data_IF_706147772724
#
_entry.id   IF_706147772724
#
_cell.length_a   1.000
_cell.length_b   1.000
_cell.length_c   1.000
_cell.angle_alpha   90.00
_cell.angle_beta   90.00
_cell.angle_gamma   90.00
#
_symmetry.space_group_name_H-M   'P 1'
#
loop_
_entity.id
_entity.type
_entity.pdbx_description
1 polymer ?
#
# COMPACT_ATOMS: atom_id res chain seq x y z
N UNK A 1 -20.72 -6.85 3.54
CA UNK A 1 -19.64 -6.98 3.58
C UNK A 1 -19.01 -5.63 2.51
N UNK A 2 -20.02 -5.90 1.87
CA UNK A 2 -19.92 -4.60 0.48
C UNK A 2 -19.29 -2.75 1.03
N UNK A 3 -19.93 -2.63 1.74
CA UNK A 3 -19.41 -0.97 2.22
C UNK A 3 -18.56 -1.28 3.02
N UNK A 4 -18.37 -2.01 4.09
CA UNK A 4 -16.90 -2.71 4.57
C UNK A 4 -15.73 -2.13 3.78
N UNK A 5 -15.52 -3.39 2.65
CA UNK A 5 -14.72 -3.84 1.32
C UNK A 5 -14.47 -2.26 0.84
N UNK A 6 -15.76 -1.43 0.68
CA UNK A 6 -15.24 0.25 -0.08
C UNK A 6 -14.83 0.81 1.07
N UNK A 7 -15.11 0.90 2.10
CA UNK A 7 -14.43 1.95 3.31
C UNK A 7 -13.01 1.29 3.90
N UNK A 8 -12.79 0.45 3.94
CA UNK A 8 -11.32 0.04 3.81
C UNK A 8 -10.93 0.33 2.90
N UNK A 9 -10.63 -0.10 1.24
CA UNK A 9 -10.36 0.26 0.08
C UNK A 9 -9.94 1.57 0.12
N UNK A 10 -10.97 2.02 -0.09
CA UNK A 10 -10.96 3.95 0.48
C UNK A 10 -9.71 4.66 1.66
N UNK A 11 -10.14 3.98 3.02
CA UNK A 11 -9.46 4.40 3.63
C UNK A 11 -7.88 3.94 2.95
N UNK A 12 -7.34 2.84 3.07
CA UNK A 12 -5.85 2.35 2.82
C UNK A 12 -5.81 2.98 1.23
N UNK A 13 -5.96 2.99 0.47
CA UNK A 13 -5.78 3.95 -1.10
C UNK A 13 -5.41 5.12 -0.50
N UNK A 14 -5.98 6.15 0.24
CA UNK A 14 -5.97 7.54 0.44
C UNK A 14 -4.69 7.42 1.54
N UNK A 15 -4.52 6.85 2.40
CA UNK A 15 -2.90 6.53 2.98
C UNK A 15 -1.93 6.28 2.14
N UNK A 16 -2.10 5.32 0.98
CA UNK A 16 -0.96 5.07 0.32
C UNK A 16 -0.71 6.22 -0.67
N UNK A 17 -2.04 6.82 -1.21
CA UNK A 17 -1.93 8.22 -2.27
C UNK A 17 -1.09 9.08 -1.42
N UNK A 18 -1.29 9.37 -0.33
CA UNK A 18 -0.96 10.04 0.57
C UNK A 18 0.71 10.12 0.94
N UNK A 19 1.08 8.69 1.22
CA UNK A 19 1.92 8.42 1.47
C UNK A 19 3.51 8.19 0.12
N UNK A 20 2.74 7.65 -0.71
CA UNK A 20 3.45 7.76 -2.46
C UNK A 20 3.56 8.96 -3.07
N UNK A 21 2.53 9.90 -2.68
CA UNK A 21 2.91 11.18 -3.47
C UNK A 21 3.88 11.78 -2.29
N UNK A 22 4.03 12.07 -1.16
CA UNK A 22 4.65 12.27 -0.32
C UNK A 22 6.33 12.11 -0.52
N UNK A 23 6.72 10.70 -0.92
CA UNK A 23 7.79 10.39 -1.10
C UNK A 23 8.08 10.59 -2.69
N UNK A 24 7.27 10.26 -3.13
CA UNK A 24 7.74 11.30 -4.58
C UNK A 24 7.95 12.74 -4.72
N UNK A 25 7.37 13.72 -4.33
CA UNK A 25 7.24 15.34 -3.92
C UNK A 25 8.78 15.52 -2.85
N UNK A 26 8.58 15.07 -2.01
CA UNK A 26 9.75 15.31 -0.94
C UNK A 26 11.12 14.75 -0.58
N UNK A 27 12.20 15.76 -1.17
CA UNK A 27 13.53 14.99 -1.01
C UNK A 27 13.80 13.90 -0.02
N UNK A 28 14.91 13.06 -0.52
CA UNK A 28 15.27 11.50 0.42
C UNK A 28 15.56 12.31 2.00
N UNK A 29 16.13 13.15 2.61
CA UNK A 29 16.11 13.85 4.09
C UNK A 29 15.18 14.65 4.77
N UNK A 30 14.32 15.56 3.85
CA UNK A 30 12.87 15.55 4.39
C UNK A 30 12.11 14.54 5.08
N UNK A 31 11.92 13.37 3.89
CA UNK A 31 10.94 12.19 3.81
C UNK A 31 11.90 10.74 5.19
N UNK A 32 12.82 11.17 5.61
CA UNK A 32 13.68 10.73 6.05
C UNK A 32 13.20 11.41 7.73
N UNK A 33 13.17 12.58 7.58
CA UNK A 33 13.07 13.78 8.86
C UNK A 33 11.49 13.41 9.58
N UNK A 34 10.13 12.43 8.87
CA UNK A 34 8.53 13.14 9.04
C UNK A 34 8.89 12.11 10.25
N UNK A 35 9.62 10.93 10.36
CA UNK A 35 9.77 10.55 11.61
C UNK A 35 10.79 8.89 11.90
N UNK A 36 10.61 8.43 13.23
CA UNK A 36 11.42 7.42 13.38
C UNK A 36 10.90 6.22 12.57
N UNK A 37 10.22 5.97 11.91
CA UNK A 37 9.50 4.95 10.84
C UNK A 37 10.14 5.25 9.76
N UNK A 38 10.42 6.02 9.06
CA UNK A 38 10.94 6.20 7.87
C UNK A 38 12.69 5.70 7.74
N UNK A 39 12.84 5.81 9.08
CA UNK A 39 14.48 5.49 8.36
C UNK A 39 15.19 4.60 7.49
N UNK A 40 13.88 3.61 7.15
CA UNK A 40 14.42 2.77 5.97
C UNK A 40 14.80 3.24 4.79
N UNK A 41 14.37 4.27 4.15
CA UNK A 41 14.82 5.12 3.41
C UNK A 41 16.19 5.94 3.27
N UNK A 42 17.06 5.32 4.28
CA UNK A 42 18.66 5.34 4.83
C UNK A 42 19.68 4.19 3.80
N UNK A 43 18.76 3.24 3.03
CA UNK A 43 19.18 2.02 2.95
C UNK A 43 19.27 2.11 1.38
N UNK A 44 18.78 3.06 0.60
CA UNK A 44 17.98 2.85 -0.36
C UNK A 44 18.31 4.75 -1.26
N UNK A 45 18.95 4.59 -2.48
CA UNK A 45 18.82 5.64 -3.58
C UNK A 45 17.59 6.43 -4.11
N UNK A 46 17.32 7.66 -4.44
CA UNK A 46 16.44 8.51 -4.73
C UNK A 46 15.47 7.72 -6.21
N UNK A 47 16.25 6.94 -6.87
CA UNK A 47 15.67 6.38 -7.71
C UNK A 47 14.49 5.13 -7.38
N UNK A 48 14.99 4.41 -6.61
CA UNK A 48 14.49 3.36 -5.81
C UNK A 48 12.98 3.53 -5.19
N UNK A 49 13.24 4.86 -3.77
CA UNK A 49 12.27 6.10 -3.41
C UNK A 49 11.07 6.06 -4.46
N UNK A 50 11.87 6.88 -5.71
CA UNK A 50 10.67 6.81 -6.59
C UNK A 50 9.41 5.88 -7.20
N UNK A 51 10.63 4.55 -7.33
CA UNK A 51 9.58 3.30 -7.63
C UNK A 51 8.67 3.21 -6.60
N UNK A 52 9.33 3.46 -6.04
CA UNK A 52 7.68 2.71 -4.57
C UNK A 52 6.92 3.92 -4.17
N UNK A 53 6.96 4.86 -4.50
CA UNK A 53 6.44 5.86 -4.39
C UNK A 53 5.56 5.80 -5.78
N UNK A 54 5.61 5.67 -6.92
CA UNK A 54 4.81 4.84 -8.06
C UNK A 54 3.93 3.80 -7.47
N UNK A 55 4.84 2.42 -7.31
CA UNK A 55 3.85 1.34 -6.76
C UNK A 55 2.85 1.67 -6.07
N UNK A 56 3.21 2.61 -4.61
CA UNK A 56 1.95 3.09 -3.59
C UNK A 56 0.84 3.94 -4.70
N UNK A 57 0.75 4.58 -5.64
CA UNK A 57 0.07 5.36 -6.08
C UNK A 57 -0.63 4.45 -7.38
N UNK A 58 0.01 3.43 -8.25
CA UNK A 58 -0.42 2.35 -8.90
C UNK A 58 -1.47 1.88 -8.40
N UNK A 59 -0.90 1.11 -6.79
CA UNK A 59 -1.69 0.37 -6.34
C UNK A 59 -3.37 1.00 -5.79
N UNK A 60 -2.88 2.20 -4.92
CA UNK A 60 -4.35 2.78 -4.41
C UNK A 60 -5.46 3.18 -5.56
N UNK A 61 -5.00 3.71 -6.56
CA UNK A 61 -5.67 4.26 -7.90
C UNK A 61 -5.91 2.72 -8.48
N UNK A 62 -5.59 1.87 -8.74
CA UNK A 62 -6.02 0.28 -8.48
C UNK A 62 -7.12 -0.10 -7.51
N UNK A 63 -7.01 -0.30 -6.57
CA UNK A 63 -8.12 -0.87 -5.52
C UNK A 63 -9.51 -0.03 -5.35
N UNK A 64 -9.85 1.63 -6.17
CA UNK A 64 -10.71 2.37 -6.01
C UNK A 64 -10.94 2.70 -7.07
N UNK A 65 -10.09 2.99 -8.58
CA UNK A 65 -10.70 3.96 -9.78
C UNK A 65 -11.35 2.38 -10.26
N UNK A 66 -10.77 1.44 -10.67
CA UNK A 66 -11.74 0.51 -11.67
C UNK A 66 -13.05 0.12 -11.32
N UNK A 67 -13.19 -0.07 -9.90
CA UNK A 67 -14.31 -0.29 -9.93
C UNK A 67 -15.51 1.33 -9.26
N UNK A 68 -14.39 1.87 -9.55
CA UNK A 68 -15.78 3.71 -9.05
C UNK A 68 -16.24 3.84 -10.46
N UNK A 69 -15.10 3.57 -11.50
CA UNK A 69 -15.62 4.33 -13.10
C UNK A 69 -16.36 2.70 -13.81
N UNK A 70 -16.56 1.31 -13.15
CA UNK A 70 -17.10 0.53 -13.58
C UNK A 70 -16.01 -0.35 -14.65
N UNK A 71 -14.56 -0.05 -14.97
CA UNK A 71 -13.67 -0.78 -16.54
C UNK A 71 -12.78 -1.77 -15.47
N UNK A 72 -12.97 -2.55 -15.74
CA UNK A 72 -12.35 -3.57 -14.99
C UNK A 72 -12.05 -3.79 -14.22
N UNK A 73 -13.25 -4.01 -13.06
CA UNK A 73 -13.46 -4.12 -11.76
C UNK A 73 -12.52 -5.34 -10.76
N UNK A 74 -11.89 -6.47 -11.58
CA UNK A 74 -11.12 -7.31 -11.69
C UNK A 74 -10.04 -6.69 -11.09
N UNK A 75 -9.54 -5.11 -11.67
CA UNK A 75 -8.12 -4.82 -11.04
C UNK A 75 -8.14 -5.04 -9.55
N UNK A 76 -9.51 -4.26 -8.82
CA UNK A 76 -9.01 -3.69 -7.45
C UNK A 76 -8.68 -5.24 -6.65
N UNK A 77 -9.29 -6.56 -6.58
CA UNK A 77 -8.76 -7.59 -6.19
C UNK A 77 -6.98 -7.77 -6.89
N UNK A 78 -6.78 -7.47 -7.56
CA UNK A 78 -5.04 -8.02 -8.08
C UNK A 78 -4.53 -6.65 -7.44
N UNK A 79 -4.76 -5.41 -7.85
CA UNK A 79 -4.21 -4.20 -7.08
C UNK A 79 -3.86 -4.62 -5.38
N UNK A 80 -5.15 -4.83 -4.62
CA UNK A 80 -5.17 -5.87 -3.37
C UNK A 80 -3.70 -6.76 -2.79
N UNK A 81 -3.51 -7.75 -4.19
CA UNK A 81 -2.86 -8.56 -4.14
C UNK A 81 -1.28 -8.25 -4.63
N UNK A 82 -0.93 -7.76 -5.08
CA UNK A 82 0.22 -6.67 -5.70
C UNK A 82 0.48 -5.85 -4.44
N UNK A 83 -0.49 -4.92 -3.43
CA UNK A 83 0.18 -4.62 -2.80
C UNK A 83 -0.07 -5.43 -1.43
N UNK A 84 -0.55 -6.18 -1.18
CA UNK A 84 0.12 -7.37 -0.39
C UNK A 84 1.30 -7.76 -0.43
N UNK A 85 1.61 -8.03 -1.75
CA UNK A 85 3.22 -8.52 -1.93
C UNK A 85 4.27 -6.94 -1.33
N UNK A 86 4.04 -5.93 -2.14
CA UNK A 86 4.76 -4.85 -1.80
C UNK A 86 4.76 -4.87 0.13
N UNK A 87 4.01 -4.45 0.40
CA UNK A 87 3.97 -5.33 2.01
C UNK A 87 4.67 -5.96 2.71
N UNK A 88 4.80 -7.07 1.94
CA UNK A 88 5.46 -8.48 2.43
C UNK A 88 7.43 -8.18 2.33
N UNK A 89 7.64 -7.02 1.08
CA UNK A 89 8.74 -6.39 0.98
C UNK A 89 9.34 -5.62 2.50
N UNK A 90 8.08 -4.74 2.44
CA UNK A 90 8.19 -3.31 3.59
C UNK A 90 8.59 -4.42 5.15
N UNK A 91 7.70 -5.16 5.17
CA UNK A 91 8.36 -6.39 6.40
C UNK A 91 9.35 -6.57 6.31
N UNK A 92 9.58 -7.14 5.28
CA UNK A 92 11.51 -8.12 5.41
C UNK A 92 12.16 -7.20 5.44
N UNK A 93 12.41 -5.75 5.13
CA UNK A 93 12.95 -5.07 5.32
C UNK A 93 12.82 -4.27 7.00
N UNK A 94 11.72 -4.35 7.32
CA UNK A 94 11.72 -3.76 9.09
C UNK A 94 12.30 -4.94 9.83
N UNK A 95 11.46 -6.19 9.04
CA UNK A 95 12.46 -7.36 10.45
C UNK A 95 14.24 -7.27 10.02
N UNK A 96 14.96 -7.28 8.74
CA UNK A 96 16.42 -7.14 8.87
C UNK A 96 16.35 -6.27 9.81
N UNK A 97 15.80 -5.22 9.76
CA UNK A 97 17.07 -3.83 10.91
C UNK A 97 16.11 -4.07 12.58
N UNK A 98 15.50 -5.36 12.38
CA UNK A 98 15.20 -5.36 13.96
C UNK A 98 14.08 -4.16 14.40
N UNK A 99 12.99 -3.84 13.43
CA UNK A 99 12.41 -2.75 13.90
C UNK A 99 11.04 -3.54 14.02
N UNK A 100 11.21 -4.54 14.78
CA UNK A 100 9.84 -4.94 15.54
C UNK A 100 8.38 -4.27 15.64
N UNK A 101 8.06 -2.97 16.30
CA UNK A 101 7.05 -2.46 16.68
C UNK A 101 6.56 -1.94 15.40
N UNK A 102 7.52 -1.57 14.08
CA UNK A 102 7.22 -1.23 12.77
C UNK A 102 6.52 -2.36 11.90
N UNK A 103 7.31 -3.42 11.87
CA UNK A 103 6.87 -5.01 11.48
C UNK A 103 5.85 -5.07 11.63
N UNK A 104 5.08 -5.18 12.97
CA UNK A 104 3.81 -4.77 13.27
C UNK A 104 2.90 -4.42 12.16
N UNK A 105 2.57 -2.72 12.55
CA UNK A 105 2.00 -2.27 11.42
C UNK A 105 2.32 -2.93 9.68
N UNK A 106 3.11 -3.29 9.34
CA UNK A 106 3.29 -3.62 7.98
C UNK A 106 2.71 -5.25 8.06
N UNK A 107 2.37 -6.13 9.10
CA UNK A 107 1.53 -7.12 9.29
C UNK A 107 -0.24 -6.74 8.81
N UNK A 108 -0.16 -5.70 9.64
CA UNK A 108 -1.56 -5.24 9.37
C UNK A 108 -2.04 -4.78 8.41
N UNK A 109 -1.18 -3.83 7.48
CA UNK A 109 -1.81 -3.89 6.05
C UNK A 109 -1.62 -5.17 5.42
N UNK A 110 -1.01 -6.25 5.44
CA UNK A 110 -0.88 -7.03 4.91
C UNK A 110 -1.99 -7.77 4.91
N UNK A 111 -2.31 -7.75 6.07
CA UNK A 111 -3.68 -8.77 6.76
C UNK A 111 -4.76 -7.84 5.86
N UNK A 112 -5.12 -6.83 5.89
CA UNK A 112 -5.71 -5.87 5.46
C UNK A 112 -5.99 -5.98 3.85
N UNK A 113 -4.97 -6.02 3.37
CA UNK A 113 -4.98 -6.22 1.67
C UNK A 113 -5.75 -7.42 1.62
N UNK A 114 -4.91 -8.75 2.19
CA UNK A 114 -5.38 -9.97 2.35
C UNK A 114 -6.88 -9.85 2.36
N UNK A 115 -7.42 -9.49 3.37
CA UNK A 115 -9.16 -8.90 3.52
C UNK A 115 -9.69 -8.48 2.09
N UNK A 116 -9.23 -7.39 1.46
CA UNK A 116 -9.73 -6.86 0.56
C UNK A 116 -9.34 -7.69 -0.95
N UNK A 117 -8.52 -8.31 -1.21
CA UNK A 117 -8.43 -9.04 -2.27
C UNK A 117 -9.12 -10.41 -2.45
N UNK A 118 -8.73 -11.32 -0.93
CA UNK A 118 -10.51 -12.20 -0.78
C UNK A 118 -11.76 -11.97 -0.50
N UNK A 119 -12.28 -10.72 0.00
CA UNK A 119 -12.99 -10.18 -0.57
C UNK A 119 -14.25 -9.53 -1.70
N UNK A 120 -13.20 -9.68 -2.68
CA UNK A 120 -13.45 -8.91 -3.81
C UNK A 120 -13.08 -10.36 -4.85
N UNK A 121 -12.37 -10.79 -4.84
CA UNK A 121 -12.17 -12.30 -5.26
C UNK A 121 -12.98 -13.32 -5.00
N UNK A 122 -13.80 -13.55 -4.05
CA UNK A 122 -14.21 -14.63 -3.54
C UNK A 122 -15.71 -14.24 -2.63
N UNK A 123 -16.04 -13.40 -2.05
CA UNK A 123 -17.27 -13.14 -1.00
C UNK A 123 -17.84 -12.31 -1.21
N UNK A 124 -17.40 -11.21 -2.44
CA UNK A 124 -17.99 -10.10 -3.00
C UNK A 124 -17.51 -9.59 -3.92
N UNK A 125 -17.30 -10.36 -5.31
CA UNK A 125 -17.14 -9.74 -6.68
C UNK A 125 -17.98 -8.87 -7.34
N UNK A 126 -17.40 -8.06 -8.13
CA UNK A 126 -18.34 -6.82 -8.61
C UNK A 126 -18.59 -7.53 -9.63
N UNK A 127 -19.72 -6.91 -9.77
CA UNK A 127 -20.76 -7.66 -10.83
C UNK A 127 -20.47 -6.95 -11.96
#
# INVERSE_FOLDING_TARGET
MNTALWIIAGVIAAGFAIGGTTLLLLPRTKYRALGASQHWVDDFGDSHLKVVGTIKLLGATGLVLPAAVGVAPLLVPIAATGLMLFMAGAATTRFRRSEWLYLVGDTVFIAMFAFLAWGRFALQPFA
#
